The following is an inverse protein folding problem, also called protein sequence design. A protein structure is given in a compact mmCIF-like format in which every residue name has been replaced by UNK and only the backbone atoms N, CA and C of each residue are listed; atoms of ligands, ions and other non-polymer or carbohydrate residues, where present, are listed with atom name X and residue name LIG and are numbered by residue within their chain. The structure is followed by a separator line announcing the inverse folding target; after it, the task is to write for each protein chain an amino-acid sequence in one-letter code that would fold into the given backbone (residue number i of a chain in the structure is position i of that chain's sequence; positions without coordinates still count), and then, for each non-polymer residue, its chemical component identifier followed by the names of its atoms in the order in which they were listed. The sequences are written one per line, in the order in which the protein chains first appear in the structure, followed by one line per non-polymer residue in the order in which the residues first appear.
data_IF_872761482723
#
_entry.id   IF_872761482723
#
_cell.length_a   1.000
_cell.length_b   1.000
_cell.length_c   1.000
_cell.angle_alpha   90.00
_cell.angle_beta   90.00
_cell.angle_gamma   90.00
#
_symmetry.space_group_name_H-M   'P 1'
#
loop_
_entity.id
_entity.type
_entity.pdbx_description
1 polymer ?
#
# COMPACT_ATOMS: atom_id res chain seq x y z
N UNK A 1 -31.88 6.37 9.42
CA UNK A 1 -30.49 6.07 9.59
C UNK A 1 -29.87 5.34 8.59
N UNK A 2 -29.60 4.97 7.14
CA UNK A 2 -29.68 3.44 6.61
C UNK A 2 -27.70 3.44 7.41
N UNK A 3 -27.70 1.94 7.96
CA UNK A 3 -26.00 1.62 8.44
C UNK A 3 -25.67 1.17 7.03
N UNK A 4 -24.63 1.87 6.31
CA UNK A 4 -24.56 0.73 5.26
C UNK A 4 -23.41 -0.08 5.49
N UNK A 5 -23.67 -1.10 6.43
CA UNK A 5 -22.81 -2.57 6.15
C UNK A 5 -21.83 -2.91 4.90
N UNK A 6 -20.74 -1.89 4.72
CA UNK A 6 -20.03 -2.63 3.78
C UNK A 6 -19.23 -4.04 4.21
N UNK A 7 -19.67 -4.84 2.81
CA UNK A 7 -19.16 -6.48 2.84
C UNK A 7 -17.87 -6.66 2.90
N UNK A 8 -17.07 -7.47 3.72
CA UNK A 8 -15.37 -7.83 3.19
C UNK A 8 -15.03 -7.58 1.98
N UNK A 9 -15.33 -7.94 0.95
CA UNK A 9 -15.03 -7.90 -0.38
C UNK A 9 -14.68 -6.80 -0.55
N UNK A 10 -16.06 -5.56 -0.79
CA UNK A 10 -15.66 -4.01 -1.16
C UNK A 10 -14.87 -3.58 0.22
N UNK A 11 -14.74 -3.81 1.27
CA UNK A 11 -13.55 -2.89 2.01
C UNK A 11 -12.09 -3.85 1.36
N UNK A 12 -11.99 -4.73 1.56
CA UNK A 12 -10.82 -5.42 0.97
C UNK A 12 -10.22 -4.53 -0.36
N UNK A 13 -11.55 -4.26 -1.07
CA UNK A 13 -11.39 -3.54 -2.67
C UNK A 13 -10.48 -2.28 -2.34
N UNK A 14 -11.37 -1.62 -1.32
CA UNK A 14 -11.49 -0.10 -1.08
C UNK A 14 -10.10 -0.22 -0.24
N UNK A 15 -9.52 -1.05 0.46
CA UNK A 15 -8.38 -0.82 0.67
C UNK A 15 -7.11 -1.28 0.28
N UNK A 16 -7.12 -1.93 -0.79
CA UNK A 16 -6.46 -2.33 -2.21
C UNK A 16 -6.18 -1.02 -2.87
N UNK A 17 -7.17 0.09 -3.25
CA UNK A 17 -7.48 1.07 -4.18
C UNK A 17 -6.54 2.20 -3.22
N UNK A 18 -6.84 1.88 -1.87
CA UNK A 18 -5.93 3.29 -1.57
C UNK A 18 -4.95 2.91 -1.14
N UNK A 19 -4.08 1.92 -0.94
CA UNK A 19 -3.24 1.50 -1.08
C UNK A 19 -2.22 1.80 -2.21
N UNK A 20 -2.59 1.46 -3.31
CA UNK A 20 -2.47 1.49 -4.56
C UNK A 20 -2.13 3.36 -5.02
N UNK A 21 -3.31 3.83 -4.61
CA UNK A 21 -2.56 5.20 -4.61
C UNK A 21 -1.58 5.94 -3.64
N UNK A 22 -1.34 5.39 -3.06
CA UNK A 22 -0.38 5.72 -1.48
C UNK A 22 1.07 5.41 -2.65
N UNK A 23 0.95 3.71 -3.06
CA UNK A 23 2.00 3.10 -3.46
C UNK A 23 2.92 3.77 -5.24
N UNK A 24 1.35 4.47 -5.91
CA UNK A 24 1.91 5.04 -6.88
C UNK A 24 2.38 6.39 -6.89
N UNK A 25 1.96 6.91 -5.68
CA UNK A 25 3.19 8.34 -5.78
C UNK A 25 3.84 8.21 -4.86
N UNK A 26 4.45 6.93 -4.11
CA UNK A 26 5.65 6.73 -3.78
C UNK A 26 6.64 6.06 -5.14
N UNK A 27 6.12 5.86 -5.60
CA UNK A 27 7.06 5.30 -6.64
C UNK A 27 7.48 6.07 -7.86
N UNK A 28 6.26 6.90 -8.35
CA UNK A 28 6.30 7.65 -9.03
C UNK A 28 6.84 9.46 -8.98
N UNK A 29 6.96 9.29 -8.09
CA UNK A 29 7.01 10.55 -7.26
C UNK A 29 8.39 11.18 -6.15
N UNK A 30 8.46 9.43 -5.60
CA UNK A 30 8.89 9.64 -4.42
C UNK A 30 8.76 10.41 -3.46
N UNK A 31 7.30 10.82 -2.97
CA UNK A 31 7.05 11.54 -2.42
C UNK A 31 6.08 10.42 -1.48
N UNK A 32 6.17 10.77 -0.31
CA UNK A 32 5.08 9.92 0.89
C UNK A 32 3.99 10.88 1.23
N UNK A 33 2.97 10.81 0.48
CA UNK A 33 1.91 11.22 0.42
C UNK A 33 0.98 10.82 1.96
N UNK A 34 1.09 10.30 2.93
CA UNK A 34 0.34 9.84 4.06
C UNK A 34 1.91 9.89 4.90
N UNK A 35 0.56 10.20 6.56
CA UNK A 35 1.67 10.33 7.76
C UNK A 35 1.81 9.08 8.08
N UNK A 36 1.63 7.96 7.60
CA UNK A 36 2.17 6.18 7.62
C UNK A 36 3.50 6.37 7.59
N UNK A 37 4.35 5.69 8.80
CA UNK A 37 5.85 5.44 8.53
C UNK A 37 6.04 4.96 7.41
N UNK A 38 7.19 4.94 7.27
CA UNK A 38 8.04 3.83 6.07
C UNK A 38 8.18 2.31 6.18
N UNK A 39 7.77 1.92 7.50
CA UNK A 39 7.70 0.27 8.02
C UNK A 39 6.24 -0.05 8.58
N UNK A 40 5.50 0.91 8.54
CA UNK A 40 4.17 0.87 8.41
C UNK A 40 3.57 0.72 7.32
N UNK A 41 4.25 1.13 6.17
CA UNK A 41 3.67 0.62 4.66
C UNK A 41 4.72 -0.23 3.84
N UNK A 42 5.56 -0.32 4.40
CA UNK A 42 5.93 -1.59 4.55
C UNK A 42 5.10 -2.95 4.61
N UNK A 43 4.83 -2.99 6.19
CA UNK A 43 3.86 -3.74 6.44
C UNK A 43 2.37 -4.43 5.81
N UNK A 44 2.06 -2.94 5.20
CA UNK A 44 0.52 -3.14 4.20
C UNK A 44 0.64 -3.77 3.01
N UNK A 45 2.05 -3.29 2.44
CA UNK A 45 2.38 -3.57 0.92
C UNK A 45 2.21 -4.61 0.97
N UNK A 46 3.31 -5.48 1.98
CA UNK A 46 3.61 -7.02 2.57
C UNK A 46 2.19 -8.17 2.15
N UNK A 47 1.27 -7.07 3.13
CA UNK A 47 0.23 -8.10 3.28
C UNK A 47 -0.50 -8.50 2.35
N UNK A 48 -1.02 -6.60 1.00
CA UNK A 48 -1.58 -6.98 -0.29
C UNK A 48 -0.89 -7.95 -1.42
N UNK A 49 0.49 -7.78 -1.43
CA UNK A 49 0.95 -8.99 -2.10
C UNK A 49 0.76 -10.31 -2.26
N UNK A 50 0.23 -11.25 -3.02
CA UNK A 50 0.32 -12.20 -3.64
C UNK A 50 -1.18 -12.56 -2.95
N UNK A 51 -2.15 -11.82 -2.69
CA UNK A 51 -3.48 -11.83 -2.71
C UNK A 51 -3.91 -12.74 -3.91
N UNK A 52 -4.89 -13.67 -3.85
CA UNK A 52 -5.38 -14.81 -4.87
C UNK A 52 -6.11 -13.54 -6.01
N UNK A 53 -6.65 -12.52 -5.43
CA UNK A 53 -7.51 -11.60 -6.17
C UNK A 53 -6.94 -10.77 -6.42
N UNK A 54 -5.78 -10.09 -5.88
CA UNK A 54 -4.92 -9.23 -6.43
C UNK A 54 -4.81 -9.40 -8.08
N UNK A 55 -4.52 -8.27 -9.21
CA UNK A 55 -4.07 -8.00 -9.83
C UNK A 55 -2.30 -8.42 -10.25
N UNK A 56 -1.93 -8.55 -11.24
CA UNK A 56 -0.89 -8.27 -11.43
C UNK A 56 0.14 -7.19 -11.53
N UNK A 57 -0.68 -5.86 -12.02
CA UNK A 57 -0.03 -4.36 -12.32
C UNK A 57 -0.11 -4.24 -10.52
N UNK A 58 -1.04 -4.02 -9.75
CA UNK A 58 -1.27 -4.28 -8.32
C UNK A 58 -0.03 -4.87 -7.56
N UNK A 59 0.05 -6.06 -7.33
CA UNK A 59 1.29 -6.53 -6.94
C UNK A 59 2.84 -6.15 -7.26
N UNK A 60 2.76 -5.72 -8.91
CA UNK A 60 4.35 -5.61 -9.75
C UNK A 60 4.22 -4.07 -8.86
N UNK A 61 2.99 -2.87 -8.61
CA UNK A 61 3.51 -1.62 -7.58
C UNK A 61 3.44 -1.90 -6.80
N UNK A 62 3.41 -2.58 -6.02
CA UNK A 62 3.33 -3.14 -4.23
C UNK A 62 4.40 -3.27 -3.91
N UNK A 63 5.00 -4.24 -4.99
CA UNK A 63 6.56 -5.16 -4.79
C UNK A 63 7.75 -3.40 -4.81
N UNK A 64 7.86 -2.86 -5.74
CA UNK A 64 8.04 -1.80 -6.21
C UNK A 64 8.10 -0.70 -4.71
N UNK A 65 6.89 -0.35 -4.54
CA UNK A 65 7.03 0.37 -3.38
C UNK A 65 7.45 0.12 -1.71
N UNK A 66 7.25 -1.69 -2.05
CA UNK A 66 7.90 -1.78 -0.64
C UNK A 66 9.51 -1.70 -0.71
N UNK A 67 10.19 -1.75 -1.58
CA UNK A 67 11.56 -1.65 -2.02
C UNK A 67 12.08 -0.55 -1.42
N UNK A 68 11.41 0.46 -1.86
CA UNK A 68 11.68 1.65 -1.50
C UNK A 68 11.30 2.38 -0.09
N UNK A 69 10.19 2.12 0.67
CA UNK A 69 9.93 1.93 1.96
C UNK A 69 11.40 0.98 2.61
N UNK A 70 11.96 0.37 2.15
CA UNK A 70 12.81 -0.37 3.39
C UNK A 70 13.99 0.62 3.05
N UNK A 71 14.05 0.77 1.68
CA UNK A 71 15.74 1.99 1.09
C UNK A 71 15.49 3.41 2.11
N UNK A 72 14.39 4.25 2.35
CA UNK A 72 14.21 5.24 3.32
C UNK A 72 14.07 4.92 4.58
N UNK A 73 13.41 3.93 5.24
CA UNK A 73 13.57 3.49 6.18
C UNK A 73 14.55 3.19 7.37
N UNK A 74 15.66 2.59 6.26
CA UNK A 74 16.59 2.47 7.11
C UNK A 74 17.73 3.34 6.80
N UNK A 75 17.56 4.32 6.25
CA UNK A 75 18.20 6.10 6.25
C UNK A 75 17.78 6.78 7.44
N UNK A 76 16.81 6.43 8.03
CA UNK A 76 16.21 7.40 9.37
C UNK A 76 16.89 6.93 10.60
N UNK A 77 17.75 5.85 10.45
CA UNK A 77 18.15 5.21 11.52
C UNK A 77 20.01 5.09 11.43
N UNK A 78 20.03 6.30 10.82
CA UNK A 78 21.09 6.66 10.67
C UNK A 78 21.39 8.63 10.51
#
# INVERSE_FOLDING_TARGET
MASWKRSEPEHAVAVAIYYAAIASALVFHDVKVTTHSYESLEASFTRLINKPWMSAELNSLFIRALKLCRKKGHKSKS
#
